data_IF_118599970606
#
_entry.id   IF_118599970606
#
_cell.length_a   1.000
_cell.length_b   1.000
_cell.length_c   1.000
_cell.angle_alpha   90.00
_cell.angle_beta   90.00
_cell.angle_gamma   90.00
#
_symmetry.space_group_name_H-M   'P 1'
#
loop_
_entity.id
_entity.type
_entity.pdbx_description
1 polymer ?
#
# COMPACT_ATOMS: atom_id res chain seq x y z
N UNK A 1 17.21 -1.86 -17.48
CA UNK A 1 16.55 -1.26 -16.44
C UNK A 1 14.91 -1.52 -16.12
N UNK A 2 14.68 -3.06 -15.68
CA UNK A 2 12.72 -3.13 -15.71
C UNK A 2 12.75 -2.40 -14.54
N UNK A 3 11.65 -0.99 -15.24
CA UNK A 3 10.89 -0.55 -14.33
C UNK A 3 9.68 -1.09 -13.82
N UNK A 4 10.26 -1.19 -12.43
CA UNK A 4 8.89 -1.50 -11.47
C UNK A 4 7.46 -0.65 -11.62
N UNK A 5 6.64 -1.96 -12.45
CA UNK A 5 5.19 -1.45 -12.86
C UNK A 5 4.42 -1.55 -11.52
N UNK A 6 4.80 -0.58 -10.57
CA UNK A 6 3.71 -0.45 -9.49
C UNK A 6 2.67 0.41 -9.87
N UNK A 7 1.92 0.76 -9.26
CA UNK A 7 0.57 1.53 -9.49
C UNK A 7 0.62 2.63 -8.56
N UNK A 8 -0.33 3.58 -8.79
CA UNK A 8 -0.17 5.02 -8.28
C UNK A 8 -1.19 4.70 -6.96
N UNK A 9 -2.16 3.49 -6.71
CA UNK A 9 -3.17 2.73 -5.88
C UNK A 9 -2.57 2.47 -5.19
N UNK A 10 -1.36 1.19 -5.31
CA UNK A 10 -0.60 1.10 -4.46
C UNK A 10 0.38 1.90 -3.02
N UNK A 11 1.12 3.04 -4.07
CA UNK A 11 1.63 4.05 -3.31
C UNK A 11 0.66 4.99 -2.49
N UNK A 12 -0.33 5.33 -2.80
CA UNK A 12 -1.69 5.90 -2.02
C UNK A 12 -1.95 4.81 -1.08
N UNK A 13 -1.97 4.16 -1.39
CA UNK A 13 -2.05 3.37 0.42
C UNK A 13 -1.00 3.07 1.00
N UNK A 14 0.09 2.73 0.64
CA UNK A 14 1.33 3.34 1.70
C UNK A 14 1.89 4.19 2.31
N UNK A 15 1.11 5.42 1.57
CA UNK A 15 1.23 6.76 2.16
C UNK A 15 0.25 7.27 3.54
N UNK A 16 -1.36 6.17 2.78
CA UNK A 16 -2.30 6.30 4.16
C UNK A 16 -1.58 5.31 5.45
N UNK A 17 -1.24 4.57 5.66
CA UNK A 17 -0.39 3.62 6.33
C UNK A 17 0.19 4.18 6.70
N UNK A 18 1.20 5.33 6.74
CA UNK A 18 1.95 6.35 7.13
C UNK A 18 1.70 7.65 8.13
N UNK A 19 0.15 8.08 7.22
CA UNK A 19 -0.26 8.93 7.82
C UNK A 19 -1.07 8.86 8.61
N UNK A 20 -1.88 7.22 9.22
CA UNK A 20 -3.12 7.34 9.86
C UNK A 20 -2.39 6.09 10.83
N UNK A 21 -0.73 5.63 10.53
CA UNK A 21 0.07 4.88 11.67
C UNK A 21 -0.69 3.11 11.71
N UNK A 22 -0.97 2.76 10.84
CA UNK A 22 -1.18 1.52 10.28
C UNK A 22 -2.22 0.99 9.57
N UNK A 23 -2.07 0.01 8.84
CA UNK A 23 -3.25 -0.65 8.38
C UNK A 23 -4.69 -0.58 8.48
N UNK A 24 -4.99 -1.00 9.77
CA UNK A 24 -6.74 -0.72 10.37
C UNK A 24 -7.11 0.17 10.46
N UNK A 25 -6.14 1.90 10.19
CA UNK A 25 -6.79 3.25 10.19
C UNK A 25 -7.03 3.87 8.66
N UNK A 26 -5.57 3.28 7.74
CA UNK A 26 -6.25 3.16 6.67
C UNK A 26 -6.83 3.12 5.93
N UNK A 27 -7.06 1.61 6.67
CA UNK A 27 -8.61 1.04 5.94
C UNK A 27 -9.42 1.74 6.45
N UNK A 28 -10.02 1.66 7.16
CA UNK A 28 -10.67 3.06 7.69
C UNK A 28 -11.20 4.27 6.60
N UNK A 29 -10.10 5.18 6.63
CA UNK A 29 -10.16 6.47 5.67
C UNK A 29 -10.01 6.14 4.25
N UNK A 30 -9.61 5.02 3.87
CA UNK A 30 -9.99 4.52 2.80
C UNK A 30 -10.77 3.49 1.91
N UNK A 31 -12.07 3.34 3.07
CA UNK A 31 -13.01 2.36 2.83
C UNK A 31 -12.76 0.85 1.86
N UNK A 32 -11.62 0.73 2.71
CA UNK A 32 -11.22 -0.65 2.16
C UNK A 32 -10.95 -1.59 3.21
N UNK A 33 -11.03 -3.13 2.92
CA UNK A 33 -10.35 -3.56 4.20
C UNK A 33 -8.67 -3.96 4.24
N UNK A 34 -8.59 -3.51 5.51
CA UNK A 34 -6.61 -3.87 6.40
C UNK A 34 -6.35 -5.30 5.58
N UNK A 35 -6.72 -6.17 4.94
CA UNK A 35 -5.94 -7.82 4.38
C UNK A 35 -5.86 -6.79 2.98
N UNK A 36 -6.59 -6.37 2.41
CA UNK A 36 -6.17 -5.55 0.60
C UNK A 36 -5.12 -4.14 0.83
N UNK A 37 -5.00 -3.97 1.88
CA UNK A 37 -3.86 -2.34 2.04
C UNK A 37 -2.46 -3.62 2.35
N UNK A 38 -2.22 -4.31 3.25
CA UNK A 38 -1.78 -5.01 3.48
C UNK A 38 -1.10 -5.72 2.13
N UNK A 39 -1.58 -6.50 1.45
CA UNK A 39 -1.62 -7.19 0.40
C UNK A 39 -0.87 -5.98 -1.31
N UNK A 40 -1.64 -5.02 -1.07
CA UNK A 40 -1.04 -3.81 -1.78
C UNK A 40 -0.12 -3.23 -1.63
N UNK A 41 0.67 -3.02 -0.65
CA UNK A 41 1.79 -2.96 0.11
C UNK A 41 2.96 -3.47 -0.12
N UNK A 42 2.91 -5.25 0.12
CA UNK A 42 3.48 -6.33 0.40
C UNK A 42 3.96 -6.11 -1.52
N UNK A 43 2.98 -5.75 -2.26
CA UNK A 43 2.77 -6.36 -3.95
C UNK A 43 3.83 -5.15 -3.96
N UNK A 44 3.67 -3.77 -3.23
CA UNK A 44 4.51 -2.56 -4.07
C UNK A 44 6.07 -3.07 -3.06
N UNK A 45 6.17 -3.75 -2.23
CA UNK A 45 7.81 -3.61 -2.17
C UNK A 45 8.50 -4.72 -2.75
N UNK A 46 7.37 -6.22 -3.13
CA UNK A 46 8.03 -6.69 -3.91
C UNK A 46 8.71 -6.43 -4.79
N UNK A 47 7.57 -5.60 -5.94
CA UNK A 47 8.23 -4.75 -7.19
C UNK A 47 9.36 -3.67 -7.53
N UNK A 48 9.29 -3.50 -5.96
CA UNK A 48 10.76 -2.48 -5.77
C UNK A 48 12.10 -3.42 -5.53
N UNK A 49 11.62 -4.25 -4.93
CA UNK A 49 12.39 -5.54 -4.57
C UNK A 49 13.56 -4.89 -3.23
N UNK A 50 12.37 -4.68 -2.07
CA UNK A 50 13.02 -4.68 -0.77
C UNK A 50 12.01 -5.55 -0.06
#
# INVERSE_FOLDING_TARGET
MDRAKSTLEQWRILQAVVDFGGDAQAAAVLNKSQSSLNHAVAKLQSQLGI
#
